data_IF_517938583455
#
_entry.id   IF_517938583455
#
_cell.length_a   1.000
_cell.length_b   1.000
_cell.length_c   1.000
_cell.angle_alpha   90.00
_cell.angle_beta   90.00
_cell.angle_gamma   90.00
#
_symmetry.space_group_name_H-M   'P 1'
#
loop_
_entity.id
_entity.type
_entity.pdbx_description
1 polymer ?
#
# COMPACT_ATOMS: atom_id res chain seq x y z
N UNK A 1 -28.57 31.84 -8.33
CA UNK A 1 -27.33 31.35 -8.02
C UNK A 1 -26.89 32.23 -6.56
N UNK A 2 -27.33 33.02 -6.49
CA UNK A 2 -27.34 33.52 -5.19
C UNK A 2 -27.65 33.04 -3.81
N UNK A 3 -28.59 32.66 -3.49
CA UNK A 3 -28.84 30.84 -2.62
C UNK A 3 -27.69 30.60 -2.46
N UNK A 4 -27.28 29.79 -3.42
CA UNK A 4 -26.44 28.61 -3.32
C UNK A 4 -25.07 29.54 -2.62
N UNK A 5 -24.59 30.31 -2.94
CA UNK A 5 -23.35 31.05 -2.64
C UNK A 5 -23.92 31.73 -1.18
N UNK A 6 -24.62 32.04 -1.01
CA UNK A 6 -25.02 32.15 0.79
C UNK A 6 -24.99 30.88 1.81
N UNK A 7 -25.10 29.75 0.96
CA UNK A 7 -25.14 28.55 1.48
C UNK A 7 -23.95 27.96 1.86
N UNK A 8 -23.48 28.20 0.86
CA UNK A 8 -21.70 28.00 1.09
C UNK A 8 -21.00 28.55 1.34
N UNK A 9 -21.10 30.08 2.09
CA UNK A 9 -20.73 30.95 2.55
C UNK A 9 -20.80 30.36 4.03
N UNK A 10 -22.11 30.15 4.59
CA UNK A 10 -22.29 29.66 5.83
C UNK A 10 -21.38 28.60 6.02
N UNK A 11 -21.45 27.43 5.28
CA UNK A 11 -21.10 25.98 5.56
C UNK A 11 -19.63 26.67 6.05
N UNK A 12 -18.58 27.04 4.54
CA UNK A 12 -17.19 27.67 4.70
C UNK A 12 -17.15 28.30 6.29
N UNK A 13 -17.92 29.32 6.81
CA UNK A 13 -17.86 30.04 8.05
C UNK A 13 -17.61 29.00 9.49
N UNK A 14 -19.09 28.53 9.59
CA UNK A 14 -19.10 27.32 10.38
C UNK A 14 -17.86 26.08 10.32
N UNK A 15 -17.54 25.69 9.31
CA UNK A 15 -15.89 24.85 9.53
C UNK A 15 -14.83 25.69 9.87
N UNK A 16 -14.52 26.48 9.43
CA UNK A 16 -13.71 27.56 9.46
C UNK A 16 -14.00 27.99 11.22
N UNK A 17 -14.75 28.17 11.59
CA UNK A 17 -14.99 28.99 13.12
C UNK A 17 -15.20 27.72 14.22
N UNK A 18 -15.07 26.45 13.78
CA UNK A 18 -15.19 25.30 14.49
C UNK A 18 -13.78 24.85 15.54
N UNK A 19 -13.77 25.15 15.77
CA UNK A 19 -11.93 24.83 16.62
C UNK A 19 -11.35 23.61 16.42
N UNK A 20 -12.77 22.44 16.57
CA UNK A 20 -12.38 20.87 16.61
C UNK A 20 -12.23 20.54 14.67
N UNK A 21 -13.03 21.58 13.97
CA UNK A 21 -13.16 20.10 12.67
C UNK A 21 -12.15 20.86 11.73
N UNK A 22 -11.35 21.67 11.87
CA UNK A 22 -10.23 22.10 11.10
C UNK A 22 -8.67 20.71 10.93
N UNK A 23 -8.85 20.75 12.93
CA UNK A 23 -7.98 19.55 13.02
C UNK A 23 -8.14 18.30 12.71
N UNK A 24 -9.33 18.10 12.64
CA UNK A 24 -10.24 16.95 12.13
C UNK A 24 -9.96 16.68 10.78
N UNK A 25 -9.76 17.36 10.13
CA UNK A 25 -10.22 17.36 8.21
C UNK A 25 -9.26 17.28 8.55
N UNK A 26 -7.71 17.96 8.72
CA UNK A 26 -6.32 18.13 8.01
C UNK A 26 -4.90 17.95 9.05
N UNK A 27 -5.22 17.71 9.98
CA UNK A 27 -4.08 17.40 11.18
C UNK A 27 -4.42 15.52 11.26
N UNK A 28 -5.86 14.46 11.27
CA UNK A 28 -5.94 13.74 12.03
C UNK A 28 -5.30 12.65 10.77
N UNK A 29 -6.01 13.06 9.24
CA UNK A 29 -5.55 12.33 8.26
C UNK A 29 -3.99 12.42 8.41
N UNK A 30 -3.56 13.65 8.75
CA UNK A 30 -1.77 13.77 8.22
C UNK A 30 -1.04 12.38 9.40
N UNK A 31 -1.37 13.08 10.40
CA UNK A 31 -1.15 11.86 11.54
C UNK A 31 -1.24 10.53 11.39
N UNK A 32 -2.39 9.79 10.89
CA UNK A 32 -3.03 8.62 9.81
C UNK A 32 -2.26 7.95 8.99
N UNK A 33 -2.24 9.15 8.11
CA UNK A 33 -1.11 8.74 6.99
C UNK A 33 0.61 8.45 7.38
N UNK A 34 0.75 9.70 8.33
CA UNK A 34 2.46 9.06 8.60
C UNK A 34 2.66 7.58 9.53
N UNK A 35 1.60 7.48 10.27
CA UNK A 35 1.30 6.46 11.37
C UNK A 35 1.05 5.07 10.18
N UNK A 36 0.48 5.04 9.45
CA UNK A 36 -0.27 3.60 8.32
C UNK A 36 0.76 3.79 7.15
N UNK A 37 1.39 4.68 6.95
CA UNK A 37 2.80 4.50 6.21
C UNK A 37 3.94 3.61 6.58
N UNK A 38 4.34 4.08 7.87
CA UNK A 38 4.77 3.12 8.71
C UNK A 38 4.67 2.16 9.11
N UNK A 39 3.50 1.85 9.76
CA UNK A 39 2.69 0.58 10.12
C UNK A 39 2.86 -0.42 9.27
N UNK A 40 2.51 0.09 7.75
CA UNK A 40 2.49 -0.62 6.72
C UNK A 40 3.54 -1.66 6.37
N UNK A 41 4.91 -0.93 6.32
CA UNK A 41 5.97 -1.27 5.88
C UNK A 41 6.35 -2.72 6.17
N UNK A 42 5.95 -3.45 4.64
CA UNK A 42 6.50 -5.15 5.02
C UNK A 42 7.82 -4.96 3.80
N UNK A 43 8.63 -3.73 4.34
CA UNK A 43 10.02 -4.14 3.28
C UNK A 43 11.01 -4.75 4.85
N UNK A 44 11.22 -5.89 4.99
CA UNK A 44 11.87 -6.77 5.56
C UNK A 44 13.35 -6.95 5.46
N UNK A 45 14.27 -5.47 5.57
CA UNK A 45 15.45 -5.43 5.88
C UNK A 45 15.81 -6.41 7.05
N UNK A 46 17.30 -6.57 6.59
CA UNK A 46 18.09 -7.60 7.47
C UNK A 46 17.61 -8.67 7.54
N UNK A 47 17.27 -9.31 6.91
CA UNK A 47 16.73 -11.24 7.16
C UNK A 47 18.15 -11.62 7.13
N UNK A 48 17.95 -11.92 8.66
CA UNK A 48 19.40 -13.18 8.97
C UNK A 48 19.46 -14.26 8.30
N UNK A 49 20.07 -14.61 7.34
CA UNK A 49 20.96 -15.51 6.74
C UNK A 49 21.75 -16.55 7.13
N UNK A 50 21.37 -17.68 7.87
CA UNK A 50 22.15 -18.78 8.27
C UNK A 50 22.89 -19.68 7.10
N UNK A 51 24.18 -20.10 6.87
CA UNK A 51 24.74 -20.58 5.75
C UNK A 51 25.43 -21.93 5.94
N UNK A 52 24.62 -22.98 5.77
CA UNK A 52 25.43 -24.45 5.49
C UNK A 52 26.23 -24.62 3.86
N UNK A 53 27.69 -24.32 4.37
CA UNK A 53 28.64 -25.09 3.07
C UNK A 53 29.31 -26.39 3.22
N UNK A 54 28.69 -27.37 2.41
CA UNK A 54 29.15 -28.42 2.89
C UNK A 54 30.76 -28.40 1.72
N UNK A 55 30.71 -27.87 0.48
CA UNK A 55 31.19 -27.60 -0.65
C UNK A 55 32.58 -27.05 -0.23
N UNK A 56 32.67 -25.72 0.55
CA UNK A 56 33.68 -24.92 0.86
C UNK A 56 34.97 -24.62 -0.42
N UNK A 57 34.22 -24.59 -1.26
CA UNK A 57 34.54 -24.11 -3.08
C UNK A 57 34.94 -22.41 -3.34
N UNK A 58 35.75 -22.12 -4.34
CA UNK A 58 35.89 -20.61 -4.77
C UNK A 58 34.55 -20.34 -4.64
N UNK A 59 33.61 -21.15 -5.71
CA UNK A 59 32.09 -21.00 -6.05
C UNK A 59 30.67 -21.11 -5.05
N UNK A 60 30.93 -21.70 -4.06
CA UNK A 60 30.57 -21.55 -2.79
C UNK A 60 30.96 -20.61 -2.04
N UNK A 61 32.08 -20.05 -1.75
CA UNK A 61 32.50 -18.86 -1.31
C UNK A 61 31.69 -17.40 -2.20
N UNK A 62 32.05 -17.64 -3.20
CA UNK A 62 31.25 -16.16 -4.23
C UNK A 62 30.00 -16.02 -4.70
N UNK A 63 29.26 -17.36 -4.17
CA UNK A 63 27.34 -17.68 -3.73
C UNK A 63 27.53 -16.91 -2.45
N UNK A 64 27.79 -17.12 -1.25
CA UNK A 64 27.70 -16.54 -0.02
C UNK A 64 28.14 -15.28 -0.26
N UNK A 65 29.50 -14.75 -0.63
CA UNK A 65 29.89 -13.23 -1.08
C UNK A 65 28.54 -12.67 -1.96
N UNK A 66 27.97 -13.30 -2.58
CA UNK A 66 26.84 -11.96 -3.31
C UNK A 66 25.59 -11.92 -2.19
N UNK A 67 25.18 -12.77 -1.08
CA UNK A 67 24.58 -12.46 0.02
C UNK A 67 24.74 -11.76 0.74
N UNK A 68 26.31 -11.77 1.43
CA UNK A 68 26.83 -10.66 2.39
C UNK A 68 26.99 -9.28 1.32
N UNK A 69 26.85 -8.86 0.10
CA UNK A 69 26.79 -7.79 -0.24
C UNK A 69 25.34 -7.24 -0.64
N UNK A 70 24.27 -7.91 -0.54
CA UNK A 70 23.04 -7.35 -0.50
C UNK A 70 22.52 -6.66 0.83
N UNK A 71 21.92 -5.40 0.43
CA UNK A 71 21.05 -4.97 1.45
C UNK A 71 19.75 -5.45 2.44
N UNK A 72 19.63 -6.69 1.49
CA UNK A 72 19.00 -7.48 1.73
C UNK A 72 18.95 -8.64 3.33
N UNK A 73 19.86 -9.10 3.26
CA UNK A 73 20.55 -10.30 3.74
C UNK A 73 21.78 -9.76 4.87
N UNK A 74 20.99 -10.09 6.37
CA UNK A 74 22.52 -9.98 7.06
C UNK A 74 23.39 -11.49 7.28
N UNK A 75 23.98 -11.63 6.86
CA UNK A 75 24.83 -13.23 7.18
C UNK A 75 25.13 -13.62 8.55
N UNK A 76 24.23 -13.77 9.33
CA UNK A 76 24.76 -14.09 10.78
C UNK A 76 25.62 -15.13 11.55
N UNK A 77 25.56 -16.66 10.23
CA UNK A 77 26.94 -17.36 10.90
C UNK A 77 26.34 -18.26 9.99
N UNK A 78 27.69 -19.27 9.78
CA UNK A 78 27.75 -20.61 8.90
C UNK A 78 28.12 -21.69 10.08
N UNK A 79 27.90 -22.89 9.44
CA UNK A 79 27.69 -24.33 10.22
C UNK A 79 27.86 -24.89 9.14
N UNK A 80 28.30 -26.35 9.39
CA UNK A 80 28.38 -27.49 8.96
C UNK A 80 27.38 -28.62 8.81
N UNK A 81 26.58 -28.36 9.67
CA UNK A 81 25.17 -29.20 9.93
C UNK A 81 24.01 -28.28 9.42
N UNK A 82 22.85 -29.11 8.96
CA UNK A 82 21.76 -28.19 8.57
C UNK A 82 20.81 -28.27 10.10
N UNK A 83 21.28 -29.42 11.22
CA UNK A 83 20.67 -29.34 12.19
C UNK A 83 21.03 -28.13 13.43
N UNK A 84 21.72 -27.94 13.44
CA UNK A 84 22.77 -26.55 13.88
C UNK A 84 21.77 -25.19 13.06
N UNK A 85 21.98 -25.30 11.93
CA UNK A 85 21.07 -23.78 11.10
C UNK A 85 19.50 -23.87 11.42
N UNK A 86 18.93 -25.24 11.35
CA UNK A 86 17.27 -25.55 12.05
C UNK A 86 17.23 -24.84 13.57
N UNK A 87 18.11 -25.44 14.61
CA UNK A 87 18.27 -25.09 15.70
C UNK A 87 18.19 -23.34 15.91
N UNK A 88 19.11 -23.23 15.35
CA UNK A 88 19.00 -21.10 14.99
C UNK A 88 18.26 -20.80 14.44
N UNK A 89 17.05 -21.04 14.06
CA UNK A 89 15.60 -20.88 13.41
C UNK A 89 14.57 -20.71 14.37
N UNK A 90 14.77 -22.12 15.09
CA UNK A 90 14.02 -22.40 16.12
C UNK A 90 14.09 -21.16 17.64
N UNK A 91 15.46 -20.76 17.35
CA UNK A 91 15.57 -19.73 18.76
C UNK A 91 15.45 -18.49 18.02
N UNK A 92 15.24 -17.94 17.05
CA UNK A 92 14.65 -16.84 16.60
C UNK A 92 16.32 -16.31 15.68
N UNK A 93 17.52 -16.72 16.47
CA UNK A 93 18.77 -16.09 15.58
C UNK A 93 18.71 -15.71 13.83
N UNK A 94 18.17 -16.72 13.70
CA UNK A 94 17.92 -16.82 11.95
C UNK A 94 16.92 -16.79 11.21
N UNK A 95 16.25 -15.95 9.99
CA UNK A 95 15.26 -16.33 9.56
C UNK A 95 15.33 -17.19 8.51
N UNK A 96 16.44 -17.90 8.07
CA UNK A 96 16.30 -18.94 6.84
C UNK A 96 17.66 -19.42 6.79
N UNK A 97 17.90 -20.87 6.54
CA UNK A 97 19.08 -21.12 6.01
C UNK A 97 19.53 -21.46 4.61
N UNK A 98 20.67 -21.45 3.90
CA UNK A 98 20.57 -21.84 2.54
C UNK A 98 21.85 -22.99 3.02
N UNK A 99 21.38 -23.99 2.22
CA UNK A 99 22.25 -25.38 2.29
C UNK A 99 23.09 -25.69 0.90
N UNK A 100 24.45 -25.53 0.97
CA UNK A 100 25.18 -25.76 -0.26
C UNK A 100 25.58 -27.00 -0.56
N UNK A 101 25.23 -28.33 -1.11
CA UNK A 101 25.97 -29.64 -1.21
C UNK A 101 26.94 -29.64 -1.28
N UNK A 102 27.98 -31.13 -0.56
CA UNK A 102 28.97 -31.21 -1.47
C UNK A 102 28.98 -31.80 -2.79
N UNK A 103 29.90 -31.43 -3.42
CA UNK A 103 30.20 -31.16 -4.78
C UNK A 103 29.65 -30.30 -5.57
N UNK A 104 29.16 -29.42 -5.19
CA UNK A 104 28.31 -28.32 -5.32
C UNK A 104 29.21 -27.72 -6.78
N UNK A 105 30.48 -27.22 -6.43
CA UNK A 105 31.51 -27.10 -7.52
C UNK A 105 31.61 -27.91 -8.89
N UNK A 106 31.58 -29.21 -8.00
CA UNK A 106 31.90 -30.02 -9.13
C UNK A 106 30.88 -30.54 -10.08
N UNK A 107 29.40 -30.48 -9.80
CA UNK A 107 28.35 -30.61 -10.21
C UNK A 107 27.60 -28.94 -11.40
N UNK A 108 28.59 -28.36 -10.72
CA UNK A 108 27.94 -26.69 -12.04
C UNK A 108 28.96 -27.00 -12.64
N UNK A 109 30.29 -27.24 -12.77
CA UNK A 109 31.07 -27.05 -14.03
C UNK A 109 30.89 -28.35 -14.77
N UNK A 110 30.81 -29.71 -14.18
CA UNK A 110 30.55 -31.06 -15.16
C UNK A 110 29.19 -31.55 -15.84
N UNK A 111 27.96 -30.89 -14.64
CA UNK A 111 26.52 -31.82 -14.70
C UNK A 111 25.87 -30.98 -15.12
N UNK A 112 26.24 -29.90 -15.31
CA UNK A 112 25.23 -28.26 -16.37
C UNK A 112 24.30 -27.95 -15.18
N UNK A 113 24.42 -28.05 -13.70
CA UNK A 113 23.75 -27.77 -12.68
C UNK A 113 23.38 -28.13 -11.86
N UNK A 114 23.51 -27.48 -10.36
CA UNK A 114 24.15 -27.96 -8.89
C UNK A 114 22.57 -27.96 -8.20
N UNK A 115 21.90 -28.78 -7.41
CA UNK A 115 20.87 -27.79 -6.39
C UNK A 115 21.29 -27.60 -5.25
N UNK A 116 20.61 -26.58 -4.63
CA UNK A 116 20.56 -25.83 -3.15
C UNK A 116 19.57 -25.87 -2.88
N UNK A 117 19.25 -26.07 -1.52
CA UNK A 117 18.41 -26.00 -0.59
C UNK A 117 18.02 -24.76 0.01
N UNK A 118 16.87 -23.81 -0.08
CA UNK A 118 16.56 -23.11 0.76
C UNK A 118 15.36 -23.20 1.74
N UNK A 119 15.76 -22.90 2.92
CA UNK A 119 14.63 -23.19 3.99
C UNK A 119 14.79 -21.72 4.96
N UNK A 120 13.22 -21.63 4.53
CA UNK A 120 12.64 -20.38 4.97
C UNK A 120 11.67 -20.22 6.36
N UNK A 121 11.66 -19.76 7.44
CA UNK A 121 10.66 -19.34 8.31
C UNK A 121 9.70 -18.75 7.75
N UNK A 122 8.46 -19.44 7.98
CA UNK A 122 7.28 -19.38 7.93
C UNK A 122 6.25 -18.48 8.55
N UNK A 123 6.96 -18.62 9.67
CA UNK A 123 5.82 -17.98 11.32
C UNK A 123 5.29 -16.73 10.37
N UNK A 124 6.45 -16.09 9.49
CA UNK A 124 5.89 -14.95 9.18
C UNK A 124 5.79 -14.59 7.64
N UNK A 125 4.03 -15.10 7.23
CA UNK A 125 4.21 -15.87 5.50
C UNK A 125 4.96 -14.52 4.42
N UNK A 126 4.83 -13.79 4.91
CA UNK A 126 4.94 -12.47 3.79
C UNK A 126 6.59 -12.27 3.91
N UNK A 127 7.40 -12.18 5.32
CA UNK A 127 8.54 -12.10 5.17
C UNK A 127 9.60 -13.40 5.13
N UNK A 128 8.79 -14.95 4.94
CA UNK A 128 9.05 -15.69 3.95
C UNK A 128 9.27 -15.59 2.84
N UNK A 129 7.96 -15.16 2.47
CA UNK A 129 7.76 -14.99 0.48
C UNK A 129 8.92 -13.95 -0.05
N UNK A 130 9.01 -12.72 0.69
CA UNK A 130 9.88 -11.78 0.27
C UNK A 130 11.83 -12.44 0.64
N UNK A 131 11.85 -13.23 1.49
CA UNK A 131 13.17 -13.90 1.47
C UNK A 131 13.20 -14.70 0.40
N UNK A 132 12.44 -15.43 0.25
CA UNK A 132 12.65 -16.60 -0.93
C UNK A 132 12.79 -15.95 -1.87
N UNK A 133 12.07 -14.55 -2.49
CA UNK A 133 12.24 -14.21 -3.64
C UNK A 133 13.65 -13.65 -4.04
N UNK A 134 13.98 -12.67 -2.84
CA UNK A 134 15.04 -11.92 -2.89
C UNK A 134 16.48 -12.68 -2.96
N UNK A 135 16.35 -14.35 -2.31
CA UNK A 135 17.33 -15.24 -2.39
C UNK A 135 17.43 -15.98 -3.84
N UNK A 136 16.11 -15.86 -4.22
CA UNK A 136 15.59 -16.45 -5.76
C UNK A 136 16.47 -15.59 -7.13
N UNK A 137 16.27 -14.31 -6.31
CA UNK A 137 17.18 -13.31 -7.23
C UNK A 137 18.09 -12.99 -7.40
N UNK A 138 19.14 -13.45 -6.38
CA UNK A 138 20.69 -13.39 -5.85
C UNK A 138 21.40 -14.50 -6.59
N UNK A 139 20.52 -15.77 -6.03
CA UNK A 139 20.87 -17.03 -7.22
C UNK A 139 20.93 -17.69 -8.48
N UNK A 140 19.46 -16.67 -9.14
CA UNK A 140 19.38 -16.41 -10.46
C UNK A 140 20.68 -15.20 -11.31
N UNK A 141 20.81 -14.58 -10.50
CA UNK A 141 22.10 -13.46 -10.99
C UNK A 141 23.39 -13.99 -10.82
N UNK A 142 23.79 -15.06 -9.61
CA UNK A 142 25.05 -16.29 -9.99
C UNK A 142 25.10 -16.52 -10.85
N UNK A 143 23.68 -17.64 -11.01
CA UNK A 143 23.57 -18.72 -12.29
C UNK A 143 24.09 -18.03 -13.80
N UNK A 144 23.93 -16.93 -14.07
CA UNK A 144 23.95 -15.75 -15.29
C UNK A 144 25.46 -15.66 -15.00
N UNK A 145 26.39 -15.48 -13.85
CA UNK A 145 27.62 -15.00 -14.08
C UNK A 145 28.26 -16.09 -14.53
N UNK A 146 27.85 -16.96 -13.61
CA UNK A 146 29.13 -18.36 -13.75
C UNK A 146 28.46 -19.34 -15.29
N UNK A 147 27.51 -18.36 -16.31
CA UNK A 147 27.26 -19.31 -17.00
C UNK A 147 28.07 -18.54 -18.15
N UNK A 148 27.93 -16.97 -18.12
CA UNK A 148 28.71 -16.39 -19.19
C UNK A 148 30.49 -16.15 -18.93
N UNK A 149 31.14 -16.78 -17.53
CA UNK A 149 32.06 -17.80 -17.51
C UNK A 149 32.66 -18.33 -17.83
N UNK A 150 31.69 -19.79 -17.85
CA UNK A 150 31.92 -21.16 -18.65
C UNK A 150 31.81 -21.61 -19.98
N UNK A 151 31.05 -20.50 -20.80
CA UNK A 151 30.99 -20.99 -22.09
C UNK A 151 31.43 -19.45 -22.69
N UNK A 152 31.58 -18.54 -21.74
CA UNK A 152 32.01 -17.47 -23.09
C UNK A 152 31.15 -16.82 -23.39
N UNK A 153 31.65 -15.10 -23.68
CA UNK A 153 31.02 -13.83 -24.29
C UNK A 153 30.38 -14.19 -25.56
N UNK A 154 28.64 -14.71 -25.32
CA UNK A 154 28.19 -15.23 -26.24
C UNK A 154 27.47 -15.93 -25.96
N UNK A 155 27.87 -17.54 -25.42
CA UNK A 155 27.14 -18.65 -25.45
C UNK A 155 25.95 -18.87 -24.23
N UNK A 156 26.13 -17.81 -23.45
CA UNK A 156 25.29 -18.21 -22.09
C UNK A 156 23.98 -17.07 -21.96
N UNK A 157 23.09 -16.97 -23.60
CA UNK A 157 21.69 -16.98 -23.09
C UNK A 157 20.79 -17.87 -23.55
N UNK A 158 19.98 -18.19 -22.72
CA UNK A 158 19.11 -19.20 -23.19
C UNK A 158 17.95 -18.11 -24.18
N UNK A 159 17.49 -18.54 -25.03
CA UNK A 159 16.66 -17.94 -26.31
C UNK A 159 16.05 -16.99 -25.48
N UNK A 160 15.23 -16.97 -24.23
CA UNK A 160 14.72 -16.10 -23.60
C UNK A 160 15.18 -15.77 -22.18
N UNK A 161 15.93 -15.43 -21.84
CA UNK A 161 15.77 -14.45 -20.38
C UNK A 161 14.64 -13.55 -20.14
N UNK A 162 14.57 -13.56 -19.57
CA UNK A 162 12.92 -13.07 -19.40
C UNK A 162 13.70 -12.16 -17.96
N UNK A 163 14.10 -11.02 -18.56
CA UNK A 163 14.64 -9.92 -17.11
C UNK A 163 13.26 -9.21 -16.78
N UNK A 164 12.60 -9.25 -15.71
CA UNK A 164 11.67 -8.64 -14.91
C UNK A 164 12.17 -7.43 -14.54
N UNK A 165 11.66 -6.18 -14.89
CA UNK A 165 12.17 -5.12 -14.89
C UNK A 165 10.96 -4.25 -13.95
N UNK A 166 11.02 -3.50 -12.51
CA UNK A 166 9.61 -2.63 -12.45
C UNK A 166 10.06 -1.42 -12.74
N UNK A 167 8.86 -1.36 -13.58
CA UNK A 167 8.85 0.49 -14.37
C UNK A 167 8.55 1.38 -13.33
N UNK A 168 7.19 1.49 -12.61
CA UNK A 168 7.34 2.24 -11.48
C UNK A 168 7.84 2.59 -10.57
N UNK A 169 8.31 1.18 -9.81
CA UNK A 169 8.89 0.95 -8.17
C UNK A 169 9.83 0.33 -8.56
N UNK A 170 11.27 1.09 -9.33
CA UNK A 170 12.49 0.04 -9.50
C UNK A 170 13.08 -0.40 -8.45
N UNK A 171 12.97 0.31 -7.05
CA UNK A 171 13.72 -0.41 -5.95
C UNK A 171 12.80 -0.98 -4.56
N UNK A 172 11.43 -1.28 -5.52
CA UNK A 172 10.35 -1.34 -4.67
C UNK A 172 10.37 -0.83 -3.67
N UNK A 173 10.43 0.18 -3.09
CA UNK A 173 9.90 0.86 -1.95
C UNK A 173 8.74 1.18 -1.58
N UNK A 174 8.56 0.53 -0.53
CA UNK A 174 6.75 0.63 -0.09
C UNK A 174 6.36 1.37 0.26
N UNK A 175 6.98 2.58 0.65
CA UNK A 175 6.76 4.03 0.98
C UNK A 175 6.07 4.64 -0.55
N UNK A 176 6.49 4.49 -1.58
CA UNK A 176 5.85 4.74 -3.01
C UNK A 176 4.82 4.29 -3.25
N UNK A 177 4.57 2.96 -2.65
CA UNK A 177 3.06 2.39 -3.58
C UNK A 177 2.02 2.45 -1.96
N UNK A 178 2.47 2.68 -0.66
CA UNK A 178 1.54 2.39 0.24
C UNK A 178 0.73 3.96 0.58
N UNK A 179 1.56 4.74 0.53
CA UNK A 179 1.43 6.29 0.85
C UNK A 179 0.04 7.13 -0.25
N UNK A 180 0.57 6.87 -1.32
CA UNK A 180 -0.95 7.22 -2.27
C UNK A 180 -2.27 6.70 -1.72
N UNK A 181 -1.46 4.96 -1.62
CA UNK A 181 -2.99 4.28 -1.49
C UNK A 181 -3.91 4.80 -0.21
N UNK A 182 -2.92 5.32 0.97
CA UNK A 182 -3.53 5.20 1.90
C UNK A 182 -4.35 7.05 1.74
N UNK A 183 -3.40 7.92 0.92
CA UNK A 183 -4.16 9.15 0.87
C UNK A 183 -5.34 9.09 0.26
N UNK A 184 -5.97 8.36 -0.83
CA UNK A 184 -6.89 7.94 -0.97
C UNK A 184 -7.73 7.41 0.07
N UNK A 185 -7.30 6.69 0.97
CA UNK A 185 -8.40 6.09 2.25
C UNK A 185 -8.96 6.99 2.64
N UNK A 186 -7.85 7.41 3.08
CA UNK A 186 -8.29 8.87 4.07
C UNK A 186 -9.28 9.97 3.42
N UNK A 187 -8.94 10.11 1.90
CA UNK A 187 -9.46 11.11 1.81
C UNK A 187 -11.18 10.71 1.67
N UNK A 188 -11.05 9.20 1.08
CA UNK A 188 -12.57 8.62 1.36
C UNK A 188 -13.05 9.06 2.37
N UNK A 189 -12.22 8.24 3.64
CA UNK A 189 -13.14 8.41 5.01
C UNK A 189 -13.55 10.14 5.60
N UNK A 190 -13.07 10.43 4.93
CA UNK A 190 -13.18 12.44 5.51
C UNK A 190 -14.18 12.66 4.44
N UNK A 191 -14.47 12.57 3.68
CA UNK A 191 -14.91 12.73 2.59
C UNK A 191 -16.86 11.65 3.14
N UNK A 192 -16.94 10.69 3.02
CA UNK A 192 -17.95 9.41 3.49
C UNK A 192 -18.40 10.57 4.50
N UNK A 193 -17.86 10.35 5.93
CA UNK A 193 -18.12 10.87 7.27
C UNK A 193 -18.67 12.39 7.23
N UNK A 194 -17.89 13.64 6.72
CA UNK A 194 -18.42 14.73 6.54
C UNK A 194 -19.73 14.89 5.90
N UNK A 195 -19.91 13.99 4.83
CA UNK A 195 -20.90 14.20 3.63
C UNK A 195 -22.42 13.58 4.30
N UNK A 196 -21.86 12.57 4.89
CA UNK A 196 -23.27 11.50 5.40
C UNK A 196 -23.62 12.34 7.16
N UNK A 197 -22.41 13.25 7.91
CA UNK A 197 -23.24 13.86 9.00
C UNK A 197 -23.69 15.28 8.38
N UNK A 198 -23.69 15.29 7.80
CA UNK A 198 -23.62 17.16 7.33
C UNK A 198 -25.14 17.51 7.12
N UNK A 199 -25.54 16.69 6.53
CA UNK A 199 -27.39 16.68 6.53
C UNK A 199 -28.02 16.21 7.67
N UNK A 200 -27.19 14.73 8.49
CA UNK A 200 -27.92 14.25 9.54
C UNK A 200 -27.92 14.79 10.85
N UNK A 201 -26.79 16.38 10.80
CA UNK A 201 -26.81 16.79 11.86
C UNK A 201 -27.84 18.43 11.99
N UNK A 202 -28.29 18.52 10.54
CA UNK A 202 -29.34 19.17 10.73
C UNK A 202 -30.83 18.63 10.98
N UNK A 203 -30.91 17.19 10.63
CA UNK A 203 -31.51 16.69 11.17
C UNK A 203 -32.06 16.40 12.73
N UNK A 204 -30.96 15.93 13.31
CA UNK A 204 -31.17 15.48 15.07
C UNK A 204 -31.38 16.91 15.25
N UNK A 205 -30.89 18.38 15.36
CA UNK A 205 -31.16 19.74 15.59
C UNK A 205 -32.52 19.75 15.17
N UNK A 206 -33.30 19.32 14.53
CA UNK A 206 -34.66 19.82 14.11
C UNK A 206 -34.50 20.98 12.84
N UNK A 207 -33.07 21.54 12.52
CA UNK A 207 -33.48 22.94 11.39
C UNK A 207 -33.47 22.56 10.15
N UNK A 208 -33.75 21.13 9.76
CA UNK A 208 -33.92 20.65 8.79
C UNK A 208 -35.50 20.96 8.37
N UNK A 209 -36.77 21.10 9.12
CA UNK A 209 -37.67 21.44 8.75
C UNK A 209 -37.90 22.53 8.37
N UNK A 210 -37.28 23.98 9.39
CA UNK A 210 -36.94 25.34 9.20
C UNK A 210 -36.65 25.16 7.92
N UNK A 211 -35.64 24.73 6.89
CA UNK A 211 -35.24 24.62 6.06
C UNK A 211 -36.10 24.58 4.93
N UNK A 212 -37.01 23.31 4.90
CA UNK A 212 -38.50 22.71 4.47
C UNK A 212 -39.51 24.20 4.08
N UNK A 213 -39.59 25.04 5.05
CA UNK A 213 -40.68 25.75 4.88
C UNK A 213 -40.31 27.14 4.43
N UNK A 214 -39.19 27.10 4.02
CA UNK A 214 -38.02 28.72 2.95
C UNK A 214 -38.27 28.16 1.81
N UNK A 215 -38.32 29.34 0.85
CA UNK A 215 -38.08 29.06 -0.62
C UNK A 215 -36.58 28.73 -1.36
N UNK A 216 -35.95 27.63 -0.42
CA UNK A 216 -34.48 27.08 -0.63
C UNK A 216 -35.05 25.54 -1.83
N UNK A 217 -34.50 26.09 -2.75
CA UNK A 217 -35.09 24.09 -3.41
C UNK A 217 -33.99 23.45 -3.29
N UNK A 218 -34.59 21.96 -3.19
CA UNK A 218 -33.62 20.82 -2.63
C UNK A 218 -32.34 20.46 -3.76
N UNK A 219 -32.00 20.80 -4.77
CA UNK A 219 -30.60 21.21 -5.31
C UNK A 219 -30.13 22.24 -5.16
N UNK A 220 -30.74 23.40 -4.79
CA UNK A 220 -29.84 24.66 -4.39
C UNK A 220 -29.15 24.10 -2.93
N UNK A 221 -29.67 23.30 -2.05
CA UNK A 221 -29.28 23.24 -0.57
C UNK A 221 -28.22 21.84 -0.29
N UNK A 222 -28.41 20.94 -1.50
CA UNK A 222 -27.92 19.48 -1.67
C UNK A 222 -26.23 20.42 -2.43
N UNK A 223 -26.21 21.10 -3.52
CA UNK A 223 -25.16 21.61 -4.10
C UNK A 223 -24.29 22.68 -2.83
N UNK A 224 -25.11 23.48 -2.07
CA UNK A 224 -24.75 24.55 -1.57
C UNK A 224 -24.06 23.81 -0.45
N UNK A 225 -24.56 22.64 0.14
CA UNK A 225 -23.87 21.63 1.55
C UNK A 225 -23.19 20.87 0.79
N UNK A 226 -22.99 20.42 0.28
CA UNK A 226 -21.63 19.31 -0.74
C UNK A 226 -20.67 19.95 -0.90
N UNK A 227 -20.87 21.26 -1.49
CA UNK A 227 -19.61 21.76 -2.53
C UNK A 227 -18.76 22.31 -1.72
N UNK A 228 -18.95 22.68 -0.26
CA UNK A 228 -17.70 22.87 0.42
C UNK A 228 -16.70 21.61 0.91
N UNK A 229 -17.70 20.52 1.07
CA UNK A 229 -17.02 19.40 1.68
C UNK A 229 -16.02 18.87 0.23
N UNK A 230 -16.15 18.74 -0.47
CA UNK A 230 -15.84 18.71 -1.98
C UNK A 230 -14.34 19.69 -2.39
N UNK A 231 -14.79 20.48 -2.16
CA UNK A 231 -13.15 21.82 -2.24
C UNK A 231 -12.37 21.34 -1.40
N UNK A 232 -13.00 20.87 0.34
CA UNK A 232 -12.03 20.41 1.61
C UNK A 232 -11.64 19.31 1.27
N UNK A 233 -11.81 18.44 0.58
CA UNK A 233 -11.99 16.96 0.40
C UNK A 233 -10.32 17.29 -0.51
N UNK A 234 -10.90 18.17 -2.01
CA UNK A 234 -9.53 18.23 -2.88
C UNK A 234 -8.30 19.21 -2.27
N UNK A 235 -8.45 20.15 -1.41
CA UNK A 235 -7.54 20.36 -0.32
C UNK A 235 -6.96 19.29 0.77
N UNK A 236 -7.52 18.33 1.49
CA UNK A 236 -6.83 17.89 1.97
C UNK A 236 -5.86 16.40 0.94
N UNK A 237 -6.45 16.02 -0.24
CA UNK A 237 -5.45 15.69 -0.85
C UNK A 237 -4.30 16.28 -1.13
N UNK A 238 -4.45 17.55 -1.81
CA UNK A 238 -3.41 18.45 -1.57
C UNK A 238 -2.31 18.61 -1.03
N UNK A 239 -2.97 18.69 0.43
CA UNK A 239 -2.10 18.82 1.89
C UNK A 239 -1.05 17.27 1.90
N UNK A 240 -2.53 16.40 2.21
CA UNK A 240 -1.60 14.82 1.86
C UNK A 240 -0.73 14.57 1.30
N UNK A 241 -0.69 15.11 -0.25
CA UNK A 241 0.43 15.29 -1.25
C UNK A 241 1.39 15.64 -0.81
N UNK A 242 1.62 16.94 -0.54
CA UNK A 242 2.59 17.72 -0.15
C UNK A 242 3.16 16.85 0.85
N UNK A 243 2.53 16.38 2.20
CA UNK A 243 3.40 15.43 3.33
C UNK A 243 3.97 14.34 2.43
N UNK A 244 3.10 13.81 1.75
CA UNK A 244 3.89 12.29 0.99
C UNK A 244 5.17 12.94 0.41
N UNK A 245 5.15 14.15 -0.55
CA UNK A 245 6.62 14.87 -1.16
C UNK A 245 7.73 15.24 -0.21
N UNK A 246 7.08 15.62 0.81
CA UNK A 246 8.22 16.36 2.23
C UNK A 246 8.71 15.63 2.78
N UNK A 247 8.07 14.43 3.40
CA UNK A 247 7.94 13.66 4.35
C UNK A 247 8.35 11.92 3.90
N UNK A 248 8.29 11.35 2.92
CA UNK A 248 8.61 9.94 2.61
C UNK A 248 9.02 10.48 0.66
N UNK A 249 9.96 11.64 0.26
CA UNK A 249 10.23 12.11 -0.96
C UNK A 249 9.88 11.21 -2.26
N UNK A 250 8.35 11.27 -2.29
CA UNK A 250 7.48 10.58 -3.14
C UNK A 250 7.38 11.86 -4.44
N UNK A 251 8.18 11.33 -5.40
CA UNK A 251 8.62 12.15 -7.18
C UNK A 251 7.10 12.25 -6.88
N UNK A 252 6.55 13.50 -7.54
CA UNK A 252 5.61 13.66 -8.50
C UNK A 252 5.77 13.33 -9.67
N UNK A 253 5.55 12.25 -10.69
CA UNK A 253 5.76 12.22 -12.07
C UNK A 253 4.18 12.13 -12.89
N UNK A 254 4.10 13.11 -13.63
CA UNK A 254 3.30 13.17 -14.95
C UNK A 254 2.35 14.80 -14.04
N UNK A 255 0.62 14.70 -14.78
CA UNK A 255 0.32 16.00 -13.87
C UNK A 255 -0.92 15.74 -12.95
N UNK A 256 -0.73 17.05 -11.97
CA UNK A 256 -1.24 17.41 -10.93
C UNK A 256 -2.60 17.45 -11.04
N UNK A 257 -3.05 18.17 -12.24
CA UNK A 257 -4.49 18.50 -12.63
C UNK A 257 -5.05 16.98 -13.01
N UNK A 258 -4.60 15.97 -14.07
CA UNK A 258 -5.10 14.69 -13.63
C UNK A 258 -5.53 14.09 -12.75
N UNK A 259 -4.92 14.59 -11.88
CA UNK A 259 -4.94 13.94 -10.34
C UNK A 259 -6.08 14.08 -9.87
N UNK A 260 -6.18 16.15 -9.70
CA UNK A 260 -7.28 16.82 -9.41
C UNK A 260 -8.55 16.20 -10.25
N UNK A 261 -8.27 16.19 -11.34
CA UNK A 261 -9.16 15.90 -12.09
C UNK A 261 -10.47 14.67 -11.91
N UNK A 262 -9.74 13.64 -11.62
CA UNK A 262 -9.70 12.33 -11.52
C UNK A 262 -10.04 12.60 -10.03
N UNK A 263 -9.54 13.01 -8.81
CA UNK A 263 -9.97 13.13 -7.24
C UNK A 263 -11.50 13.97 -7.71
N UNK A 264 -11.58 14.99 -8.05
CA UNK A 264 -12.83 16.02 -8.01
C UNK A 264 -13.89 14.99 -8.59
N UNK A 265 -14.15 13.89 -9.55
CA UNK A 265 -15.12 12.95 -9.99
C UNK A 265 -15.48 12.09 -8.69
N UNK A 266 -14.16 11.65 -8.69
CA UNK A 266 -14.36 10.17 -7.70
C UNK A 266 -15.22 10.39 -6.13
N UNK A 267 -14.40 12.11 -5.71
CA UNK A 267 -15.56 12.61 -4.60
C UNK A 267 -16.59 13.10 -4.76
N UNK A 268 -16.86 13.21 -5.81
CA UNK A 268 -18.22 13.28 -6.56
C UNK A 268 -19.52 11.83 -5.72
N UNK A 269 -18.78 10.81 -6.14
CA UNK A 269 -19.21 9.36 -5.84
C UNK A 269 -19.12 9.44 -4.60
N UNK A 270 -17.95 9.46 -3.98
CA UNK A 270 -18.18 9.46 -2.01
C UNK A 270 -18.60 10.21 -1.05
N UNK A 271 -18.83 11.69 -1.68
CA UNK A 271 -19.92 12.63 -1.25
C UNK A 271 -21.25 12.17 -1.49
N UNK A 272 -21.55 11.79 -2.88
CA UNK A 272 -22.79 11.10 -2.89
C UNK A 272 -23.05 9.98 -2.28
N UNK A 273 -22.39 9.05 -1.55
CA UNK A 273 -22.64 7.38 -1.02
C UNK A 273 -22.68 8.29 0.59
N UNK A 274 -22.19 9.81 1.01
CA UNK A 274 -22.30 9.84 1.84
C UNK A 274 -23.50 10.27 2.18
N UNK A 275 -24.32 11.08 1.14
CA UNK A 275 -25.40 11.95 0.87
C UNK A 275 -26.67 10.63 1.16
N UNK A 276 -26.22 9.46 0.28
CA UNK A 276 -27.43 8.96 0.44
C UNK A 276 -27.38 7.82 2.03
N UNK A 277 -26.39 7.70 2.91
CA UNK A 277 -26.10 7.38 4.32
C UNK A 277 -27.18 8.41 4.89
N UNK A 278 -27.09 9.42 4.60
CA UNK A 278 -27.42 10.61 5.60
C UNK A 278 -29.20 10.52 5.03
N UNK A 279 -29.57 9.98 4.34
CA UNK A 279 -31.26 10.24 3.72
C UNK A 279 -31.88 8.67 4.58
N UNK A 280 -30.87 7.54 4.68
CA UNK A 280 -31.39 6.66 5.81
C UNK A 280 -31.16 6.66 6.89
N UNK A 281 -30.16 7.46 7.85
CA UNK A 281 -29.90 8.17 8.90
C UNK A 281 -31.05 8.87 10.12
N UNK A 282 -31.25 8.91 11.24
CA UNK A 282 -31.64 10.10 12.09
C UNK A 282 -30.63 10.72 12.80
N UNK A 283 -29.48 9.80 13.32
CA UNK A 283 -28.32 10.41 14.48
C UNK A 283 -26.68 9.93 13.38
N UNK A 284 -25.92 11.23 13.75
CA UNK A 284 -24.58 10.88 13.53
C UNK A 284 -24.06 10.04 13.66
N UNK A 285 -24.01 9.16 14.92
CA UNK A 285 -23.42 8.22 15.22
C UNK A 285 -23.80 6.69 14.05
N UNK A 286 -25.48 6.95 14.13
CA UNK A 286 -26.09 6.09 13.27
C UNK A 286 -25.73 6.04 11.90
N UNK A 287 -25.55 7.94 11.40
CA UNK A 287 -24.46 7.84 9.70
C UNK A 287 -23.00 6.87 9.70
N UNK A 288 -22.68 7.08 11.17
CA UNK A 288 -20.90 7.17 11.15
C UNK A 288 -20.50 5.19 11.24
N UNK A 289 -21.38 4.93 11.93
CA UNK A 289 -21.49 3.28 12.08
C UNK A 289 -21.60 2.88 10.48
N UNK A 290 -22.75 2.89 9.88
CA UNK A 290 -23.10 2.26 8.48
C UNK A 290 -22.23 2.94 7.24
N UNK A 291 -21.18 4.27 7.41
CA UNK A 291 -20.31 4.52 6.81
C UNK A 291 -19.10 4.12 6.77
N UNK A 292 -18.88 3.44 8.19
CA UNK A 292 -17.71 2.80 8.60
C UNK A 292 -17.77 1.47 8.20
N UNK A 293 -19.08 1.01 8.37
CA UNK A 293 -19.36 -0.97 7.57
C UNK A 293 -18.75 -0.41 5.84
N UNK A 294 -19.49 0.54 4.75
CA UNK A 294 -18.86 0.61 3.63
C UNK A 294 -17.58 0.77 3.73
N UNK A 295 -16.56 1.35 3.94
CA UNK A 295 -15.71 1.93 4.35
C UNK A 295 -14.76 0.59 4.61
N UNK A 296 -14.86 0.11 5.63
CA UNK A 296 -14.16 -1.12 5.71
C UNK A 296 -14.22 -2.21 4.44
N UNK A 297 -15.51 -2.42 3.75
CA UNK A 297 -15.92 -3.54 2.29
C UNK A 297 -14.69 -2.57 1.94
N UNK A 298 -15.50 -1.44 1.30
CA UNK A 298 -14.29 -0.58 0.29
C UNK A 298 -12.79 -0.40 0.48
N UNK A 299 -12.74 0.06 1.47
CA UNK A 299 -11.00 -0.36 2.04
C UNK A 299 -10.69 -2.09 1.48
N UNK A 300 -10.69 -3.39 2.46
CA UNK A 300 -10.29 -4.25 2.27
C UNK A 300 -11.12 -4.77 0.36
N UNK A 301 -11.56 -4.46 -0.41
CA UNK A 301 -11.78 -5.09 -1.41
C UNK A 301 -11.10 -3.71 -2.37
N UNK A 302 -10.12 -2.65 -2.27
CA UNK A 302 -9.46 -1.69 -3.06
C UNK A 302 -8.27 -2.50 -3.87
N UNK A 303 -8.32 -3.10 -3.92
CA UNK A 303 -6.69 -3.75 -4.21
C UNK A 303 -5.84 -3.01 -3.55
N UNK A 304 -5.75 -1.64 -2.45
CA UNK A 304 -4.56 -1.86 -2.18
C UNK A 304 -4.07 -2.84 -1.16
N UNK A 305 -4.53 -3.53 -0.04
CA UNK A 305 -3.82 -4.84 0.81
C UNK A 305 -3.47 -6.11 0.22
N UNK A 306 -4.48 -6.62 -0.66
CA UNK A 306 -4.89 -7.54 -1.89
C UNK A 306 -4.65 -7.27 -2.73
N UNK A 307 -4.19 -8.09 -4.26
CA UNK A 307 -4.36 -7.65 -5.60
C UNK A 307 -5.67 -8.19 -5.95
N UNK A 308 -6.46 -7.29 -6.61
CA UNK A 308 -7.99 -7.63 -6.93
C UNK A 308 -7.66 -9.24 -7.63
N UNK A 309 -6.46 -9.33 -8.52
CA UNK A 309 -6.68 -10.57 -9.01
C UNK A 309 -6.53 -12.14 -8.61
N UNK A 310 -5.97 -11.63 -7.59
CA UNK A 310 -5.91 -12.78 -5.97
C UNK A 310 -7.14 -13.23 -5.45
N UNK A 311 -8.50 -12.43 -5.87
CA UNK A 311 -10.06 -12.24 -5.59
C UNK A 311 -10.79 -13.80 -6.03
N UNK A 312 -11.19 -14.42 -5.17
CA UNK A 312 -12.47 -14.89 -6.01
C UNK A 312 -13.02 -14.55 -7.54
N UNK A 313 -13.58 -14.81 -8.52
CA UNK A 313 -13.88 -14.13 -9.35
C UNK A 313 -15.48 -13.25 -9.06
N UNK A 314 -16.42 -14.02 -8.16
CA UNK A 314 -17.40 -12.74 -7.47
C UNK A 314 -17.29 -11.68 -6.76
N UNK A 315 -16.11 -11.60 -5.98
CA UNK A 315 -15.35 -10.60 -5.39
C UNK A 315 -15.02 -9.79 -6.23
N UNK A 316 -14.34 -10.14 -7.49
CA UNK A 316 -13.47 -9.11 -8.39
C UNK A 316 -14.47 -8.43 -9.44
N UNK A 317 -15.54 -8.98 -9.07
CA UNK A 317 -16.31 -8.42 -10.16
C UNK A 317 -17.26 -7.40 -9.53
N UNK A 318 -17.57 -7.72 -7.89
CA UNK A 318 -18.02 -6.60 -6.79
C UNK A 318 -17.28 -5.73 -6.71
N UNK A 319 -16.02 -5.44 -6.58
CA UNK A 319 -14.78 -4.67 -7.05
C UNK A 319 -15.11 -3.86 -8.05
N UNK A 320 -15.44 -4.00 -9.51
CA UNK A 320 -15.45 -2.88 -10.33
C UNK A 320 -16.64 -2.33 -9.95
N UNK A 321 -17.34 -2.43 -9.13
CA UNK A 321 -17.99 -1.61 -8.74
C UNK A 321 -18.15 -0.50 -7.17
N UNK A 322 -16.60 -1.07 -6.86
CA UNK A 322 -16.33 -0.01 -5.49
C UNK A 322 -15.70 1.13 -5.92
N UNK A 323 -16.14 2.17 -5.76
CA UNK A 323 -15.29 3.22 -6.31
C UNK A 323 -14.03 3.18 -5.94
N UNK A 324 -13.44 3.01 -4.73
CA UNK A 324 -11.71 3.12 -4.09
C UNK A 324 -11.08 2.06 -4.67
N UNK A 325 -11.79 0.75 -5.44
CA UNK A 325 -10.47 0.50 -6.26
C UNK A 325 -10.57 0.82 -7.75
#
# INVERSE_FOLDING_TARGET
MRTILFIIRKEFVQIFRHRVMLPLIFMMPIIQLIILAHAADYEVRNINLFIVDHDLSQYSSRLVGKFQASAHFNVVGSAFSSKTAFDEIQQGDADLFLEIPADFQRKLLRDNGAGLQLSVDAVNGVKAGLANAYATAIIQDFNEEIRTEALGPGAGKLPLSIASSNWFNPELNYFTFMVPGILVLLVTLVGMFLSGMNIVKEKEIGTIEQINVTPIRKYQFIIGKLLPFWVIANMELAFGLLVGWLIFDIPFVGSLWLVFGFAALYLLVVLGMGLFISTVTETQQQAMFIAWFFLIIFILMSGLFTPIESMPPWAQHITRFNPVA
#
